data_IF_861668637127
#
_entry.id   IF_861668637127
#
_cell.length_a   1.000
_cell.length_b   1.000
_cell.length_c   1.000
_cell.angle_alpha   90.00
_cell.angle_beta   90.00
_cell.angle_gamma   90.00
#
_symmetry.space_group_name_H-M   'P 1'
#
loop_
_entity.id
_entity.type
_entity.pdbx_description
1 polymer ?
#
# COMPACT_ATOMS: atom_id res chain seq x y z
N UNK A 1 -7.17 6.40 9.57
CA UNK A 1 -7.35 4.78 9.62
C UNK A 1 -7.67 4.50 7.80
N UNK A 2 -7.12 4.74 7.05
CA UNK A 2 -7.85 4.14 5.75
C UNK A 2 -7.39 2.92 5.15
N UNK A 3 -6.69 2.01 5.80
CA UNK A 3 -6.19 1.03 5.46
C UNK A 3 -7.19 -0.63 5.39
N UNK A 4 -8.10 -0.08 5.97
CA UNK A 4 -9.45 -0.76 6.35
C UNK A 4 -10.45 -0.47 5.61
N UNK A 5 -10.92 1.16 4.79
CA UNK A 5 -11.54 1.08 4.53
C UNK A 5 -12.83 0.89 3.15
N UNK A 6 -11.99 0.66 2.20
CA UNK A 6 -11.88 -0.38 0.73
C UNK A 6 -11.95 -1.64 1.34
N UNK A 7 -11.66 -2.39 2.05
CA UNK A 7 -11.49 -3.98 1.94
C UNK A 7 -13.13 -3.53 2.88
N UNK A 8 -13.63 -3.49 4.20
CA UNK A 8 -14.98 -3.40 4.61
C UNK A 8 -16.12 -2.79 3.82
N UNK A 9 -15.93 -1.84 2.78
CA UNK A 9 -17.10 -1.79 1.56
C UNK A 9 -17.18 -3.04 0.48
N UNK A 10 -16.35 -2.95 0.20
CA UNK A 10 -16.48 -4.62 -0.50
C UNK A 10 -16.59 -5.51 -0.02
N UNK A 11 -16.14 -6.13 1.54
CA UNK A 11 -16.85 -6.97 1.91
C UNK A 11 -18.37 -6.98 2.15
N UNK A 12 -19.20 -5.89 2.35
CA UNK A 12 -20.17 -5.52 2.64
C UNK A 12 -21.14 -5.48 0.89
N UNK A 13 -20.20 -5.02 -0.18
CA UNK A 13 -20.80 -5.01 -1.07
C UNK A 13 -20.80 -6.68 -1.63
N UNK A 14 -19.86 -7.28 -1.22
CA UNK A 14 -19.97 -8.99 -1.36
C UNK A 14 -20.98 -9.64 -0.61
N UNK A 15 -21.53 -8.98 0.84
CA UNK A 15 -22.46 -9.66 1.54
C UNK A 15 -23.81 -9.42 0.44
N UNK A 16 -24.00 -8.93 -0.41
CA UNK A 16 -25.05 -8.05 -1.09
C UNK A 16 -25.25 -8.74 -2.42
N UNK A 17 -23.92 -9.35 -2.97
CA UNK A 17 -23.86 -10.26 -3.81
C UNK A 17 -22.58 -10.99 -3.85
N UNK A 18 -23.41 -12.50 -3.37
CA UNK A 18 -22.75 -13.40 -2.35
C UNK A 18 -22.15 -14.33 -3.81
N UNK A 19 -21.15 -14.73 -4.00
CA UNK A 19 -20.59 -15.54 -5.20
C UNK A 19 -20.04 -14.74 -6.05
N UNK A 20 -20.06 -13.50 -6.10
CA UNK A 20 -18.99 -12.69 -6.87
C UNK A 20 -17.63 -12.83 -7.22
N UNK A 21 -17.12 -13.44 -8.07
CA UNK A 21 -15.81 -13.51 -7.98
C UNK A 21 -14.75 -12.41 -7.94
N UNK A 22 -15.14 -11.57 -9.01
CA UNK A 22 -14.95 -10.33 -9.10
C UNK A 22 -15.07 -9.31 -8.20
N UNK A 23 -15.74 -9.67 -6.92
CA UNK A 23 -15.98 -8.53 -5.77
C UNK A 23 -14.84 -9.20 -4.90
N UNK A 24 -14.86 -10.55 -4.90
CA UNK A 24 -13.50 -11.42 -4.15
C UNK A 24 -12.23 -11.13 -4.29
N UNK A 25 -12.03 -11.01 -5.72
CA UNK A 25 -10.56 -10.86 -6.29
C UNK A 25 -10.29 -9.21 -5.94
N UNK A 26 -11.25 -8.44 -6.19
CA UNK A 26 -11.19 -6.78 -5.94
C UNK A 26 -11.13 -7.15 -3.87
N UNK A 27 -11.43 -7.46 -3.39
CA UNK A 27 -11.31 -7.45 -2.14
C UNK A 27 -10.16 -7.78 -1.30
N UNK A 28 -9.50 -9.26 -2.22
CA UNK A 28 -8.71 -10.06 -1.36
C UNK A 28 -7.60 -8.91 -2.08
N UNK A 29 -7.22 -8.60 -3.47
CA UNK A 29 -6.49 -7.76 -3.77
C UNK A 29 -6.21 -6.56 -3.34
N UNK A 30 -6.94 -5.62 -2.54
CA UNK A 30 -7.26 -4.44 -1.16
C UNK A 30 -6.25 -4.40 -0.44
N UNK A 31 -6.75 -6.05 0.33
CA UNK A 31 -6.43 -6.81 1.36
C UNK A 31 -4.77 -7.01 1.40
N UNK A 32 -4.58 -7.72 0.34
CA UNK A 32 -2.90 -8.06 -0.13
C UNK A 32 -1.95 -6.47 -0.34
N UNK A 33 -2.11 -5.65 -0.80
CA UNK A 33 -1.83 -4.49 -1.00
C UNK A 33 -1.50 -3.08 0.46
N UNK A 34 -2.59 -3.46 0.99
CA UNK A 34 -2.58 -2.93 2.77
C UNK A 34 -1.27 -3.74 3.42
N UNK A 35 -1.47 -4.84 2.94
CA UNK A 35 -0.69 -5.90 3.94
C UNK A 35 0.43 -5.87 3.70
N UNK A 36 0.91 -6.03 2.25
CA UNK A 36 2.10 -5.77 1.41
C UNK A 36 3.18 -4.83 2.06
N UNK A 37 2.43 -3.35 2.11
CA UNK A 37 2.76 -2.06 2.17
C UNK A 37 2.70 -1.72 3.69
N UNK A 38 2.01 -2.68 5.21
CA UNK A 38 2.49 -2.87 6.37
C UNK A 38 3.93 -3.14 6.49
N UNK A 39 4.09 -4.23 5.92
CA UNK A 39 5.13 -5.28 5.53
C UNK A 39 6.61 -4.87 5.29
N UNK A 40 6.22 -3.92 4.33
CA UNK A 40 7.21 -3.43 3.61
C UNK A 40 8.03 -2.28 4.76
N UNK A 41 7.12 -1.38 5.26
CA UNK A 41 6.88 -0.56 5.76
C UNK A 41 7.76 -0.64 7.11
N UNK A 42 7.49 -2.03 7.76
CA UNK A 42 7.67 -2.12 9.48
C UNK A 42 9.36 -3.42 9.18
N UNK A 43 9.05 -3.75 7.97
CA UNK A 43 10.38 -4.80 8.14
C UNK A 43 11.49 -4.08 6.97
N UNK A 44 10.87 -3.33 6.70
CA UNK A 44 11.53 -2.20 5.11
C UNK A 44 12.74 -1.91 6.42
N UNK A 45 12.42 -0.77 7.39
CA UNK A 45 13.11 -0.52 8.09
C UNK A 45 14.67 -1.00 8.70
N UNK A 46 14.49 -2.69 9.00
CA UNK A 46 15.56 -3.27 9.13
C UNK A 46 16.49 -3.28 7.94
N UNK A 47 16.24 -2.85 6.96
CA UNK A 47 17.40 -2.74 6.14
C UNK A 47 18.32 -2.49 6.20
N UNK A 48 19.92 -3.09 6.39
CA UNK A 48 20.67 -2.75 6.51
C UNK A 48 21.67 -1.27 5.64
N UNK A 49 20.77 -1.66 4.09
CA UNK A 49 21.44 -0.94 3.23
C UNK A 49 19.64 0.17 2.96
N UNK A 50 20.63 1.92 3.01
CA UNK A 50 19.81 2.87 2.82
C UNK A 50 18.42 2.70 1.92
N UNK A 51 17.59 3.17 2.15
CA UNK A 51 16.57 2.82 1.03
C UNK A 51 17.10 3.95 -0.20
N UNK A 52 15.87 3.73 -1.23
CA UNK A 52 16.14 4.47 -2.32
C UNK A 52 14.66 4.99 -2.52
N UNK A 53 14.65 6.52 -3.19
CA UNK A 53 13.58 6.92 -3.56
C UNK A 53 13.25 6.10 -4.77
N UNK A 54 11.79 5.82 -5.22
CA UNK A 54 11.44 4.77 -6.30
C UNK A 54 11.29 5.38 -7.57
N UNK A 55 11.19 6.54 -7.47
CA UNK A 55 11.16 7.69 -8.77
C UNK A 55 12.43 8.03 -9.26
N UNK A 56 13.23 8.34 -8.29
CA UNK A 56 14.87 9.04 -8.60
C UNK A 56 16.20 8.43 -8.12
N UNK A 57 15.51 7.04 -7.91
CA UNK A 57 16.45 6.32 -7.06
C UNK A 57 17.57 6.50 -6.49
N UNK A 58 17.85 8.03 -5.91
CA UNK A 58 18.53 8.41 -4.91
C UNK A 58 18.08 8.00 -3.45
N UNK A 59 19.32 8.07 -2.95
CA UNK A 59 19.28 7.26 -1.56
C UNK A 59 18.79 8.33 -0.50
N UNK A 60 18.02 7.93 0.22
CA UNK A 60 17.69 8.71 1.42
C UNK A 60 16.97 7.75 2.62
N UNK A 61 17.05 9.45 3.77
CA UNK A 61 17.23 8.36 5.07
C UNK A 61 16.04 7.52 4.98
N UNK A 62 16.10 6.60 6.25
CA UNK A 62 14.97 5.85 6.55
C UNK A 62 13.47 6.60 7.45
N UNK A 63 12.11 5.98 6.80
CA UNK A 63 11.02 6.68 7.02
C UNK A 63 10.96 7.96 6.02
N UNK A 64 11.76 8.20 4.67
CA UNK A 64 11.73 9.35 3.82
C UNK A 64 10.25 8.51 3.14
N UNK A 65 8.88 9.54 2.67
CA UNK A 65 7.97 8.46 1.90
C UNK A 65 8.62 8.24 0.56
N UNK A 66 8.04 7.21 -0.33
CA UNK A 66 8.52 6.77 -0.88
C UNK A 66 9.49 5.97 -1.44
N UNK A 67 10.86 6.40 -0.48
CA UNK A 67 11.58 4.95 -0.23
C UNK A 67 11.20 3.32 -0.27
N UNK A 68 12.01 2.82 -0.93
CA UNK A 68 12.05 1.47 -0.96
C UNK A 68 13.28 0.76 -0.88
N UNK A 69 13.46 -0.37 -0.01
CA UNK A 69 14.44 -1.06 -0.16
C UNK A 69 14.13 -2.67 -0.01
N UNK A 70 15.01 -3.35 -0.91
CA UNK A 70 15.41 -5.00 -1.17
C UNK A 70 14.10 -5.84 0.12
N UNK A 71 14.71 -5.44 1.08
CA UNK A 71 14.00 -6.06 2.11
C UNK A 71 12.39 -6.16 2.14
N UNK A 72 12.14 -4.41 2.26
CA UNK A 72 10.74 -4.29 2.25
C UNK A 72 9.90 -4.82 1.06
N UNK A 73 10.66 -4.79 -0.31
CA UNK A 73 9.95 -5.41 -1.20
C UNK A 73 9.25 -7.14 -0.85
N UNK A 74 10.93 -7.57 -0.61
CA UNK A 74 10.57 -9.20 -0.20
C UNK A 74 9.27 -9.37 0.79
N UNK A 75 9.50 -8.76 1.87
CA UNK A 75 8.23 -8.49 3.31
C UNK A 75 7.18 -7.76 2.24
N UNK A 76 6.89 -7.15 1.46
CA UNK A 76 6.03 -6.76 0.67
C UNK A 76 5.23 -7.91 -0.04
N UNK A 77 6.10 -8.92 -0.76
CA UNK A 77 6.02 -9.88 -1.37
C UNK A 77 5.26 -10.70 -0.89
N UNK A 78 5.88 -11.30 0.44
CA UNK A 78 5.60 -12.13 1.77
C UNK A 78 3.96 -11.81 1.89
N UNK A 79 4.49 -10.64 2.67
CA UNK A 79 3.15 -10.24 2.99
C UNK A 79 1.36 -10.30 2.33
N UNK A 80 1.88 -10.02 0.73
CA UNK A 80 0.80 -10.47 -0.25
C UNK A 80 0.69 -11.55 -0.44
N UNK A 81 1.39 -12.81 -0.63
CA UNK A 81 1.08 -13.97 -0.78
C UNK A 81 0.78 -14.34 0.93
N UNK A 82 1.08 -14.39 2.07
CA UNK A 82 -0.06 -14.46 2.84
C UNK A 82 -1.47 -14.54 2.80
N UNK A 83 -1.97 -13.49 2.56
CA UNK A 83 -3.20 -12.59 1.96
C UNK A 83 -3.92 -13.25 0.75
N UNK A 84 -2.67 -13.93 -0.50
CA UNK A 84 -3.11 -14.61 -1.03
C UNK A 84 -3.98 -16.09 -0.92
N UNK A 85 -2.87 -16.49 -0.09
CA UNK A 85 -2.71 -18.14 0.13
C UNK A 85 -4.29 -18.24 1.12
N UNK A 86 -4.56 -16.91 1.90
CA UNK A 86 -5.73 -17.03 3.08
C UNK A 86 -6.79 -16.62 1.87
N UNK A 87 -7.17 -16.10 0.74
CA UNK A 87 -8.38 -15.99 0.38
C UNK A 87 -8.51 -16.95 -1.09
N UNK A 88 -7.34 -17.82 -1.27
CA UNK A 88 -7.87 -19.09 -2.14
C UNK A 88 -8.67 -19.70 -1.12
N UNK A 89 -7.62 -20.17 0.50
CA UNK A 89 -8.66 -21.20 0.97
C UNK A 89 -9.57 -20.98 1.37
N UNK A 90 -9.93 -19.45 1.68
CA UNK A 90 -11.82 -19.27 1.68
C UNK A 90 -12.53 -19.00 1.06
N UNK A 91 -12.17 -18.94 -0.48
CA UNK A 91 -12.77 -19.23 -2.03
C UNK A 91 -12.28 -20.31 -2.90
N UNK A 92 -12.39 -21.27 -2.85
CA UNK A 92 -11.85 -22.45 -3.09
C UNK A 92 -11.93 -22.39 -4.68
N UNK A 93 -11.10 -22.36 -5.50
CA UNK A 93 -11.48 -22.43 -6.83
C UNK A 93 -10.78 -23.03 -7.91
N UNK A 94 -10.94 -23.68 -9.32
CA UNK A 94 -10.18 -24.53 -9.73
C UNK A 94 -8.68 -23.82 -10.29
N UNK A 95 -9.06 -22.57 -10.56
CA UNK A 95 -8.25 -21.76 -10.96
C UNK A 95 -7.23 -20.95 -9.58
N UNK A 96 -7.30 -22.01 -8.82
CA UNK A 96 -6.61 -21.59 -7.10
C UNK A 96 -4.94 -20.75 -8.05
N UNK A 97 -4.40 -21.03 -8.63
CA UNK A 97 -3.08 -21.20 -8.70
C UNK A 97 -3.13 -19.17 -9.48
N UNK A 98 -4.02 -19.14 -10.31
CA UNK A 98 -4.42 -17.72 -11.22
C UNK A 98 -4.58 -16.85 -9.60
N UNK A 99 -5.52 -17.06 -9.50
CA UNK A 99 -5.55 -16.49 -8.07
C UNK A 99 -4.54 -15.91 -7.38
N UNK A 100 -3.90 -17.32 -7.11
CA UNK A 100 -2.78 -16.85 -6.02
C UNK A 100 -1.60 -15.77 -6.29
N UNK A 101 -1.65 -16.39 -7.96
CA UNK A 101 -0.51 -14.87 -8.44
C UNK A 101 -1.16 -13.32 -8.86
N UNK A 102 -2.09 -13.48 -9.24
CA UNK A 102 -2.64 -12.31 -9.41
C UNK A 102 -2.76 -11.34 -7.92
N UNK A 103 -3.39 -12.04 -6.92
CA UNK A 103 -3.39 -11.07 -5.66
C UNK A 103 -2.05 -10.68 -5.19
N UNK A 104 -1.09 -11.67 -5.09
CA UNK A 104 0.18 -11.43 -4.90
C UNK A 104 0.66 -10.08 -5.58
N UNK A 105 0.83 -10.44 -7.21
CA UNK A 105 0.86 -8.93 -8.04
C UNK A 105 0.12 -8.03 -7.82
N UNK A 106 -0.80 -7.81 -7.40
CA UNK A 106 -2.13 -7.04 -7.19
C UNK A 106 -1.53 -6.61 -5.89
N UNK A 107 -0.91 -7.15 -4.86
CA UNK A 107 -0.50 -6.22 -3.41
C UNK A 107 0.54 -5.84 -3.95
N UNK A 108 1.66 -6.88 -4.36
CA UNK A 108 2.61 -5.76 -4.41
C UNK A 108 2.91 -4.61 -5.18
N UNK A 109 2.13 -4.42 -6.51
CA UNK A 109 1.92 -3.21 -7.28
C UNK A 109 1.45 -2.29 -6.87
N UNK A 110 0.29 -2.27 -5.62
CA UNK A 110 -0.32 -1.87 -4.45
C UNK A 110 0.98 -1.35 -3.49
N UNK A 111 1.55 -2.05 -2.99
CA UNK A 111 2.45 -1.06 -2.02
C UNK A 111 3.65 -0.25 -2.98
N UNK A 112 4.02 -0.53 -3.99
CA UNK A 112 4.76 -0.09 -4.68
C UNK A 112 4.11 1.26 -5.48
N UNK A 113 2.85 1.37 -6.06
CA UNK A 113 2.17 2.53 -5.89
C UNK A 113 1.51 3.42 -4.63
N UNK A 114 2.02 3.05 -3.80
CA UNK A 114 1.94 3.72 -2.47
C UNK A 114 3.47 4.43 -1.98
N UNK A 115 4.10 4.03 -2.56
CA UNK A 115 5.72 4.88 -2.95
C UNK A 115 5.47 5.63 -3.50
N UNK A 116 5.03 5.39 -5.11
CA UNK A 116 5.03 6.23 -5.86
C UNK A 116 3.85 7.84 -5.55
N UNK A 117 3.17 7.28 -4.56
CA UNK A 117 2.15 8.74 -4.52
C UNK A 117 2.77 9.40 -3.47
N UNK A 118 3.88 8.42 -2.72
CA UNK A 118 4.55 9.35 -1.40
C UNK A 118 5.68 10.14 -1.84
N UNK A 119 6.42 9.51 -2.80
CA UNK A 119 7.22 9.97 -3.79
C UNK A 119 6.92 11.03 -4.62
N UNK A 120 6.02 11.43 -4.77
CA UNK A 120 5.26 12.39 -6.24
C UNK A 120 4.35 13.41 -5.46
N UNK A 121 3.49 12.83 -5.16
CA UNK A 121 1.93 13.96 -4.67
C UNK A 121 1.84 14.38 -2.88
N UNK A 122 2.22 13.14 -2.00
CA UNK A 122 2.11 13.45 -1.18
C UNK A 122 2.77 14.50 -0.18
N UNK A 123 1.90 15.16 1.05
CA UNK A 123 2.16 16.54 1.49
C UNK A 123 3.31 16.31 2.40
N UNK A 124 4.62 16.56 2.58
CA UNK A 124 5.46 16.85 3.20
C UNK A 124 5.68 17.62 3.99
N UNK A 125 5.90 18.10 4.90
CA UNK A 125 6.05 19.32 5.52
C UNK A 125 7.46 19.30 6.90
N UNK A 126 8.15 20.27 6.79
CA UNK A 126 9.46 20.90 7.86
C UNK A 126 8.95 21.02 9.19
N UNK A 127 9.93 20.17 9.95
CA UNK A 127 9.75 21.03 11.18
C UNK A 127 11.22 21.81 11.90
N UNK A 128 11.12 22.90 11.75
CA UNK A 128 12.21 24.68 12.08
C UNK A 128 13.25 23.48 13.02
N UNK A 129 11.97 23.17 14.18
CA UNK A 129 12.44 22.89 16.22
C UNK A 129 13.56 21.66 15.80
N UNK A 130 12.74 20.32 15.21
CA UNK A 130 13.32 19.17 15.02
C UNK A 130 14.78 19.31 14.06
N UNK A 131 14.45 19.89 12.63
CA UNK A 131 15.38 19.61 11.98
C UNK A 131 14.88 18.41 10.83
N UNK A 132 13.95 18.26 10.79
CA UNK A 132 13.70 16.89 9.81
C UNK A 132 12.46 17.29 9.02
N UNK A 133 12.21 16.52 8.12
CA UNK A 133 10.94 16.31 7.08
C UNK A 133 9.93 15.22 7.93
N UNK A 134 8.58 15.97 7.71
CA UNK A 134 7.67 15.11 8.77
C UNK A 134 6.16 14.95 7.92
N UNK A 135 5.49 14.11 7.86
CA UNK A 135 4.05 13.92 7.31
C UNK A 135 3.20 14.73 8.14
N UNK A 136 3.52 14.97 9.47
CA UNK A 136 2.25 15.78 10.08
C UNK A 136 2.24 16.95 10.42
N UNK A 137 1.38 17.49 10.21
CA UNK A 137 0.80 18.60 10.54
C UNK A 137 -0.90 18.95 10.98
N UNK A 138 -1.01 20.13 11.26
CA UNK A 138 -0.43 21.50 11.57
C UNK A 138 1.10 21.22 12.68
N UNK A 139 1.00 20.81 13.76
CA UNK A 139 2.36 19.79 14.52
C UNK A 139 2.64 19.16 14.08
N UNK A 140 4.05 19.24 14.85
CA UNK A 140 5.11 18.46 14.45
C UNK A 140 4.87 17.37 16.11
N UNK A 141 5.18 16.21 16.16
CA UNK A 141 5.18 15.34 17.50
C UNK A 141 6.01 16.38 18.91
N UNK A 142 6.67 17.05 18.28
CA UNK A 142 7.61 18.26 19.66
C UNK A 142 6.79 19.21 19.76
N UNK A 143 5.56 19.62 19.18
CA UNK A 143 4.57 20.89 19.16
C UNK A 143 4.62 21.75 18.44
N UNK A 144 5.86 22.10 17.47
CA UNK A 144 6.51 23.17 16.59
C UNK A 144 4.77 22.94 15.56
N UNK A 145 4.81 24.00 14.71
CA UNK A 145 4.18 24.03 13.38
C UNK A 145 5.17 23.52 12.51
N UNK A 146 4.72 22.80 11.34
CA UNK A 146 5.42 22.53 10.67
C UNK A 146 4.97 23.30 9.03
N UNK A 147 5.89 23.55 8.43
CA UNK A 147 5.85 24.49 7.24
C UNK A 147 5.74 23.37 5.75
N UNK A 148 4.83 23.57 4.78
CA UNK A 148 4.74 22.65 3.66
C UNK A 148 5.97 22.88 2.95
N UNK A 149 6.58 21.63 2.90
CA UNK A 149 7.94 21.62 1.77
C UNK A 149 7.78 21.58 0.36
N UNK A 150 6.54 20.31 0.34
CA UNK A 150 6.05 19.33 -1.01
C UNK A 150 4.86 18.69 -1.22
N UNK A 151 4.27 18.73 -2.19
CA UNK A 151 3.41 17.83 -2.56
C UNK A 151 2.10 18.86 -2.64
N UNK A 152 0.46 18.11 -2.30
CA UNK A 152 -0.77 18.65 -2.05
C UNK A 152 -1.14 18.72 -0.90
N UNK A 153 -1.38 19.45 -0.16
CA UNK A 153 -1.76 19.90 1.15
C UNK A 153 -2.91 18.81 1.41
N UNK A 154 -3.76 18.20 0.58
CA UNK A 154 -5.13 17.68 1.27
C UNK A 154 -4.29 16.43 0.91
N UNK A 155 -3.37 16.03 0.03
CA UNK A 155 -2.78 14.20 0.08
C UNK A 155 -2.25 13.91 1.32
N UNK A 156 -2.75 13.44 1.95
CA UNK A 156 -2.16 12.83 3.15
C UNK A 156 -1.81 11.22 2.80
N UNK A 157 -1.38 10.78 4.36
CA UNK A 157 -0.87 9.61 4.23
C UNK A 157 -2.14 8.42 4.11
N UNK A 158 -3.39 9.34 4.64
CA UNK A 158 -4.89 7.88 4.79
C UNK A 158 -5.28 8.58 3.24
N UNK A 159 -4.96 9.45 2.33
CA UNK A 159 -4.80 9.42 0.76
C UNK A 159 -4.28 9.01 0.11
N UNK A 160 -3.13 8.27 0.68
CA UNK A 160 -1.87 7.81 -0.45
C UNK A 160 -2.34 6.03 0.09
N UNK A 161 -2.73 5.66 1.45
CA UNK A 161 -3.28 4.31 1.45
C UNK A 161 -4.13 3.89 0.97
N UNK A 162 -5.45 5.05 0.87
CA UNK A 162 -6.53 4.30 0.16
C UNK A 162 -6.14 4.26 -1.63
N UNK A 163 -5.02 4.96 -2.11
CA UNK A 163 -4.65 4.49 -3.12
C UNK A 163 -3.83 3.22 -3.63
N UNK A 164 -3.14 2.88 -2.76
CA UNK A 164 -2.57 1.81 -2.40
C UNK A 164 -3.15 0.64 -2.46
N UNK A 165 -4.42 0.63 -1.79
CA UNK A 165 -5.73 -0.21 -1.53
C UNK A 165 -6.77 -0.37 -2.50
N UNK A 166 -6.53 0.44 -3.38
CA UNK A 166 -7.62 0.91 -4.29
C UNK A 166 -6.98 0.52 -5.71
N UNK A 167 -5.73 0.49 -5.99
CA UNK A 167 -4.95 -0.16 -7.01
C UNK A 167 -4.65 -1.46 -6.85
N UNK A 168 -4.48 -2.15 -5.67
CA UNK A 168 -4.75 -3.18 -5.66
C UNK A 168 -6.03 -4.12 -5.43
N UNK A 169 -6.93 -3.48 -5.27
CA UNK A 169 -8.63 -3.84 -5.71
C UNK A 169 -8.55 -3.70 -7.55
N UNK A 170 -8.27 -2.66 -7.81
CA UNK A 170 -8.43 -2.43 -9.71
C UNK A 170 -7.85 -3.59 -10.53
N UNK A 171 -6.27 -3.65 -9.95
CA UNK A 171 -5.40 -5.02 -10.61
C UNK A 171 -6.12 -6.35 -10.32
N UNK A 172 -6.33 -6.74 -9.18
CA UNK A 172 -7.13 -8.23 -8.93
C UNK A 172 -8.62 -8.37 -9.77
N UNK A 173 -9.21 -7.16 -9.50
CA UNK A 173 -10.92 -6.72 -10.35
C UNK A 173 -10.21 -7.34 -11.77
N UNK A 174 -9.54 -6.02 -12.17
CA UNK A 174 -9.30 -6.33 -13.25
C UNK A 174 -8.29 -7.38 -14.61
N UNK A 175 -7.88 -8.08 -13.47
CA UNK A 175 -7.31 -9.88 -14.30
C UNK A 175 -8.02 -10.97 -13.68
N UNK A 176 -8.92 -10.47 -13.18
CA UNK A 176 -10.66 -11.75 -12.92
C UNK A 176 -10.96 -11.38 -14.09
N UNK A 177 -11.06 -10.52 -14.61
CA UNK A 177 -12.42 -10.32 -15.82
C UNK A 177 -11.47 -10.56 -17.54
N UNK A 178 -10.34 -10.58 -17.33
CA UNK A 178 -9.30 -10.70 -18.70
C UNK A 178 -9.51 -12.29 -18.71
N UNK A 179 -8.71 -13.39 -17.60
CA UNK A 179 -7.96 -14.29 -17.08
C UNK A 179 -9.23 -15.75 -17.43
N UNK A 180 -10.42 -15.18 -16.16
CA UNK A 180 -11.29 -16.08 -15.65
C UNK A 180 -12.87 -15.17 -16.53
#
# INVERSE_FOLDING_TARGET
MANGGLGALLAVAYSIQPQSEWLWLAFAGAMAAVNADTWSTELGVLSPVPPRVITSWNKVERGTSGGITLIGTLAATGGAALIAIMAVVFYPTPDWFSHLVIIVLAGLVGSLFDSVLGATIQAIFWCPTCSKETERHPLHTCGTHTNQVRGWSWVNNDVVNFGCSLMGAILAWGFGFVLL
#
